data_IF_112701681560
#
_entry.id   IF_112701681560
#
_cell.length_a   1.000
_cell.length_b   1.000
_cell.length_c   1.000
_cell.angle_alpha   90.00
_cell.angle_beta   90.00
_cell.angle_gamma   90.00
#
_symmetry.space_group_name_H-M   'P 1'
#
loop_
_entity.id
_entity.type
_entity.pdbx_description
1 polymer ?
#
# COMPACT_ATOMS: atom_id res chain seq x y z
N UNK A 1 6.56 20.59 7.31
CA UNK A 1 6.06 21.90 7.86
C UNK A 1 6.42 22.05 9.06
N UNK A 2 6.43 21.31 10.28
CA UNK A 2 6.46 21.08 11.79
C UNK A 2 7.84 21.18 11.89
N UNK A 3 8.84 20.45 11.66
CA UNK A 3 10.08 20.69 11.57
C UNK A 3 10.71 22.23 11.26
N UNK A 4 10.05 22.68 10.04
CA UNK A 4 10.81 24.35 9.91
C UNK A 4 9.90 24.88 10.77
N UNK A 5 8.71 24.79 11.38
CA UNK A 5 8.23 25.69 12.52
C UNK A 5 8.59 25.62 13.53
N UNK A 6 9.56 24.69 13.56
CA UNK A 6 10.23 24.23 15.49
C UNK A 6 11.71 25.15 15.24
N UNK A 7 12.31 24.60 14.14
CA UNK A 7 13.67 25.26 14.11
C UNK A 7 13.87 26.70 13.60
N UNK A 8 12.84 27.61 12.60
CA UNK A 8 12.81 28.55 11.89
C UNK A 8 13.52 28.48 10.94
N UNK A 9 13.68 27.78 9.95
CA UNK A 9 14.06 27.26 9.08
C UNK A 9 13.51 27.18 7.84
N UNK A 10 13.38 27.66 6.75
CA UNK A 10 12.78 27.47 5.12
C UNK A 10 13.21 25.93 5.14
N UNK A 11 11.87 25.19 4.29
CA UNK A 11 12.26 23.85 3.65
C UNK A 11 13.40 24.24 2.52
N UNK A 12 14.28 23.77 2.00
CA UNK A 12 15.21 23.85 1.23
C UNK A 12 14.43 23.38 0.01
N UNK A 13 14.56 23.83 -1.38
CA UNK A 13 14.53 23.97 -2.81
C UNK A 13 14.81 22.39 -3.41
N UNK A 14 15.80 21.54 -2.79
CA UNK A 14 15.99 20.25 -2.95
C UNK A 14 15.06 19.19 -2.25
N UNK A 15 14.55 19.71 -1.34
CA UNK A 15 12.98 18.51 -0.61
C UNK A 15 12.07 19.16 -1.53
N UNK A 16 11.91 20.03 -1.92
CA UNK A 16 10.45 20.37 -2.78
C UNK A 16 10.94 20.06 -3.97
N UNK A 17 11.83 19.84 -4.86
CA UNK A 17 12.50 19.26 -5.71
C UNK A 17 11.50 17.93 -5.76
N UNK A 18 12.48 17.22 -4.76
CA UNK A 18 12.05 15.50 -4.35
C UNK A 18 10.00 15.65 -4.54
N UNK A 19 9.46 16.47 -3.49
CA UNK A 19 8.32 16.16 -3.74
C UNK A 19 7.68 16.61 -5.09
N UNK A 20 7.99 17.27 -6.07
CA UNK A 20 7.17 17.70 -7.04
C UNK A 20 7.70 16.32 -7.94
N UNK A 21 8.85 15.38 -7.76
CA UNK A 21 9.04 13.89 -8.85
C UNK A 21 8.10 13.29 -8.13
N UNK A 22 7.70 13.09 -6.70
CA UNK A 22 6.73 12.20 -6.65
C UNK A 22 5.25 12.11 -6.85
N UNK A 23 5.32 13.98 -6.98
CA UNK A 23 3.71 13.99 -7.53
C UNK A 23 3.98 14.10 -8.92
N UNK A 24 4.88 13.97 -9.78
CA UNK A 24 4.77 13.87 -11.31
C UNK A 24 4.35 12.37 -11.35
N UNK A 25 5.95 11.28 -11.08
CA UNK A 25 5.15 10.05 -10.92
C UNK A 25 3.44 9.27 -10.20
N UNK A 26 3.20 9.98 -9.56
CA UNK A 26 1.99 9.77 -9.15
C UNK A 26 0.67 9.96 -10.10
N UNK A 27 0.87 11.53 -11.02
CA UNK A 27 0.26 11.46 -11.86
C UNK A 27 0.55 10.70 -12.92
N UNK A 28 1.57 10.12 -13.67
CA UNK A 28 2.07 9.32 -14.85
C UNK A 28 1.17 7.75 -14.11
N UNK A 29 1.09 7.44 -13.22
CA UNK A 29 0.79 6.69 -12.89
C UNK A 29 -0.41 6.13 -11.89
N UNK A 30 -1.37 6.94 -12.08
CA UNK A 30 -2.24 7.08 -11.56
C UNK A 30 -3.70 6.04 -12.05
N UNK A 31 -3.57 6.30 -13.24
CA UNK A 31 -4.69 5.18 -13.97
C UNK A 31 -4.19 3.70 -13.78
N UNK A 32 -3.43 2.82 -13.07
CA UNK A 32 -3.06 1.86 -12.85
C UNK A 32 -3.56 1.89 -11.58
N UNK A 33 -3.52 2.32 -10.41
CA UNK A 33 -3.55 2.82 -9.11
C UNK A 33 -5.05 2.95 -8.87
N UNK A 34 -5.70 3.85 -9.33
CA UNK A 34 -7.00 4.46 -8.98
C UNK A 34 -8.12 2.89 -8.90
N UNK A 35 -8.72 3.23 -7.64
CA UNK A 35 -9.85 1.96 -7.60
C UNK A 35 -9.03 0.80 -7.18
N UNK A 36 -7.72 0.28 -7.05
CA UNK A 36 -7.04 -0.66 -6.37
C UNK A 36 -7.69 -0.71 -5.48
N UNK A 37 -7.97 -2.00 -4.74
CA UNK A 37 -8.26 -2.30 -3.11
C UNK A 37 -7.27 -2.86 -2.47
N UNK A 38 -6.84 -2.54 -1.50
CA UNK A 38 -6.08 -3.04 -0.50
C UNK A 38 -6.40 -3.76 1.06
N UNK A 39 -5.80 -4.77 1.58
CA UNK A 39 -5.52 -5.24 2.55
C UNK A 39 -4.33 -4.85 3.12
N UNK A 40 -4.58 -4.04 4.26
CA UNK A 40 -2.74 -3.64 4.69
C UNK A 40 -3.29 -4.36 6.52
N UNK A 41 -2.04 -4.72 6.51
CA UNK A 41 -1.88 -5.20 8.25
C UNK A 41 0.35 -4.55 8.27
N UNK A 42 0.19 -4.37 10.00
CA UNK A 42 1.35 -4.09 10.39
C UNK A 42 1.19 -3.69 11.81
N UNK A 43 1.91 -2.94 12.25
CA UNK A 43 2.12 -2.18 13.61
C UNK A 43 1.11 -1.34 13.55
N UNK A 44 0.70 -0.61 14.15
CA UNK A 44 -0.93 0.94 14.28
C UNK A 44 -0.24 1.84 13.12
N UNK A 45 0.59 2.67 13.61
CA UNK A 45 1.28 3.64 12.66
C UNK A 45 1.83 3.27 11.56
N UNK A 46 2.34 2.15 10.57
CA UNK A 46 2.68 1.62 10.00
C UNK A 46 1.13 1.39 8.94
N UNK A 47 0.46 0.48 9.52
CA UNK A 47 -1.17 0.55 8.66
C UNK A 47 -1.92 1.97 8.48
N UNK A 48 -1.66 3.03 9.15
CA UNK A 48 -1.85 4.13 9.28
C UNK A 48 -1.51 5.35 8.07
N UNK A 49 -0.36 5.20 8.36
CA UNK A 49 0.26 5.86 7.69
C UNK A 49 0.35 4.91 5.92
N UNK A 50 0.47 3.98 6.14
CA UNK A 50 0.04 2.97 4.66
C UNK A 50 -1.08 3.19 3.99
N UNK A 51 -2.24 3.28 4.96
CA UNK A 51 -3.75 3.75 4.42
C UNK A 51 -3.58 5.38 3.88
N UNK A 52 -3.40 5.87 4.54
CA UNK A 52 -3.07 7.52 3.84
C UNK A 52 -2.07 7.46 2.75
N UNK A 53 -1.14 7.06 2.27
CA UNK A 53 -0.81 6.83 0.72
C UNK A 53 -1.41 5.90 0.23
N UNK A 54 -2.22 4.99 0.27
CA UNK A 54 -2.74 4.33 -0.64
C UNK A 54 -4.13 5.31 -1.02
N UNK A 55 -4.74 5.92 0.31
CA UNK A 55 -5.49 6.98 -0.72
C UNK A 55 -5.47 7.74 -1.46
N UNK A 56 -3.83 8.27 -0.84
CA UNK A 56 -3.52 9.56 -2.01
C UNK A 56 -3.22 8.91 -3.43
N UNK A 57 -3.09 7.94 -3.43
CA UNK A 57 -3.15 7.45 -4.94
C UNK A 57 -4.27 6.94 -5.58
N UNK A 58 -5.58 7.56 -4.87
CA UNK A 58 -6.82 6.94 -5.28
C UNK A 58 -7.31 5.34 -5.40
N UNK A 59 -6.51 4.86 -4.22
CA UNK A 59 -6.77 3.22 -3.69
C UNK A 59 -7.48 3.03 -2.41
N UNK A 60 -7.94 2.52 -2.28
CA UNK A 60 -9.59 1.87 -1.46
C UNK A 60 -8.73 0.74 -0.21
N UNK A 61 -8.02 1.02 0.79
CA UNK A 61 -7.63 0.47 1.81
C UNK A 61 -8.92 -0.49 2.46
N UNK A 62 -9.18 -1.26 2.00
CA UNK A 62 -10.47 -1.95 2.21
C UNK A 62 -10.34 -2.97 3.61
N UNK A 63 -9.28 -3.25 3.99
CA UNK A 63 -9.09 -4.24 5.04
C UNK A 63 -7.92 -3.62 6.08
N UNK A 64 -7.82 -2.70 6.85
CA UNK A 64 -6.99 -2.23 7.80
C UNK A 64 -6.84 -2.95 9.17
N UNK A 65 -6.00 -3.95 9.68
CA UNK A 65 -6.05 -4.53 10.33
C UNK A 65 -4.41 -4.17 11.07
N UNK A 66 -4.17 -4.10 12.64
CA UNK A 66 -3.32 -3.99 13.38
C UNK A 66 -3.63 -5.13 14.91
N UNK A 67 -3.08 -6.04 14.91
CA UNK A 67 -2.79 -7.18 15.91
C UNK A 67 -2.64 -6.49 17.55
N UNK A 68 -1.58 -5.29 16.99
CA UNK A 68 -1.51 -4.74 18.63
C UNK A 68 -1.95 -3.39 18.30
N UNK A 69 -3.27 -2.98 17.34
CA UNK A 69 -3.89 -2.31 17.47
C UNK A 69 -4.76 -1.73 18.71
N UNK A 70 -4.98 -0.65 18.98
CA UNK A 70 -6.04 -0.09 20.62
C UNK A 70 -7.25 0.49 19.98
N UNK A 71 -8.52 0.81 20.66
CA UNK A 71 -9.39 1.37 20.39
C UNK A 71 -9.23 2.92 19.86
N UNK A 72 -8.03 3.09 20.60
CA UNK A 72 -7.82 4.85 20.36
C UNK A 72 -7.35 4.77 19.17
N UNK A 73 -6.28 3.89 18.61
CA UNK A 73 -5.92 3.87 17.17
C UNK A 73 -7.03 3.30 16.18
N UNK A 74 -7.96 2.52 16.29
CA UNK A 74 -9.38 2.67 15.56
C UNK A 74 -9.98 3.56 15.36
N UNK A 75 -10.26 4.40 16.44
CA UNK A 75 -10.95 5.85 16.65
C UNK A 75 -9.99 6.72 15.47
N UNK A 76 -8.95 7.20 15.34
CA UNK A 76 -7.86 7.64 14.64
C UNK A 76 -8.25 7.15 13.27
N UNK A 77 -7.97 5.87 12.76
CA UNK A 77 -7.97 5.01 12.00
C UNK A 77 -9.09 5.70 10.64
N UNK A 78 -10.32 5.28 11.96
CA UNK A 78 -11.32 5.81 11.33
C UNK A 78 -12.42 7.20 10.96
N UNK A 79 -10.98 8.36 12.01
CA UNK A 79 -11.39 9.69 11.11
C UNK A 79 -10.32 9.83 10.05
N UNK A 80 -9.09 9.11 9.87
CA UNK A 80 -8.41 9.24 8.39
C UNK A 80 -9.59 8.65 7.17
N UNK A 81 -9.84 7.47 7.54
CA UNK A 81 -10.65 6.49 6.64
C UNK A 81 -11.75 7.48 6.24
N UNK A 82 -12.68 8.35 6.63
CA UNK A 82 -13.29 9.33 6.82
C UNK A 82 -13.26 10.63 5.49
N UNK A 83 -11.71 10.84 6.00
CA UNK A 83 -11.15 12.25 5.02
C UNK A 83 -10.90 12.03 3.93
N UNK A 84 -11.64 10.66 3.33
CA UNK A 84 -10.97 10.68 1.54
C UNK A 84 -12.53 9.83 1.40
N UNK A 85 -12.84 10.06 -0.28
CA UNK A 85 -14.04 9.91 -0.88
C UNK A 85 -13.40 7.75 -0.78
N UNK A 86 -12.31 7.67 -0.85
CA UNK A 86 -11.59 6.27 -0.74
C UNK A 86 -11.49 5.29 0.38
N UNK A 87 -11.39 6.17 1.53
CA UNK A 87 -11.81 5.36 2.66
C UNK A 87 -13.30 5.03 2.80
N UNK A 88 -13.95 4.96 2.22
CA UNK A 88 -15.96 4.60 2.43
C UNK A 88 -16.32 3.48 2.35
N UNK A 89 -15.45 2.46 2.06
CA UNK A 89 -15.47 1.04 2.89
C UNK A 89 -14.47 0.71 3.25
N UNK A 90 -13.96 1.43 3.51
CA UNK A 90 -12.43 0.15 4.34
C UNK A 90 -13.23 0.29 5.79
N UNK A 91 -12.76 -0.62 6.60
CA UNK A 91 -13.29 -1.56 7.95
C UNK A 91 -11.50 -1.71 8.81
N UNK A 92 -11.49 -0.78 10.00
CA UNK A 92 -10.45 -1.12 11.22
C UNK A 92 -10.67 -1.99 11.88
N UNK A 93 -9.56 -3.07 11.86
CA UNK A 93 -9.50 -4.53 12.83
C UNK A 93 -8.22 -4.78 13.92
N UNK A 94 -9.10 -3.92 14.91
CA UNK A 94 -8.00 -3.80 16.00
C UNK A 94 -7.75 -5.02 16.77
N UNK A 95 -6.42 -6.03 17.08
CA UNK A 95 -6.77 -6.91 18.27
C UNK A 95 -7.04 -8.36 17.47
N UNK A 96 -6.97 -8.14 15.95
CA UNK A 96 -7.30 -9.41 14.58
C UNK A 96 -5.85 -10.16 14.17
N UNK A 97 -6.09 -11.04 14.03
CA UNK A 97 -4.80 -11.91 13.49
C UNK A 97 -5.06 -11.75 11.87
N UNK A 98 -3.81 -12.51 11.44
CA UNK A 98 -3.80 -12.92 10.63
C UNK A 98 -4.93 -13.93 9.63
N UNK A 99 -5.19 -14.62 10.84
CA UNK A 99 -6.04 -15.91 10.46
C UNK A 99 -7.84 -15.11 10.49
N UNK A 100 -8.27 -13.93 10.97
CA UNK A 100 -9.30 -13.53 10.79
C UNK A 100 -9.10 -12.80 9.42
N UNK A 101 -8.24 -12.30 9.06
CA UNK A 101 -7.62 -11.68 7.89
C UNK A 101 -8.10 -12.41 6.39
N UNK A 102 -7.55 -13.68 6.69
CA UNK A 102 -7.24 -14.65 5.83
C UNK A 102 -9.18 -14.66 5.37
N UNK A 103 -9.92 -14.83 6.13
CA UNK A 103 -11.88 -14.98 6.17
C UNK A 103 -11.65 -13.98 5.63
N UNK A 104 -11.29 -12.60 5.56
CA UNK A 104 -12.07 -11.23 4.96
C UNK A 104 -11.21 -11.31 4.02
N UNK A 105 -10.29 -11.87 3.32
CA UNK A 105 -9.92 -12.10 1.91
C UNK A 105 -10.41 -12.61 1.01
N UNK A 106 -11.50 -14.30 1.43
CA UNK A 106 -12.33 -14.83 0.83
C UNK A 106 -13.56 -13.82 0.21
N UNK A 107 -13.94 -13.77 1.48
CA UNK A 107 -15.44 -13.16 1.63
C UNK A 107 -15.51 -11.60 0.96
N UNK A 108 -14.51 -10.92 1.31
CA UNK A 108 -14.03 -9.22 0.16
C UNK A 108 -13.20 -9.55 -0.13
N UNK A 109 -12.92 -10.13 -1.48
CA UNK A 109 -11.48 -10.06 -1.89
C UNK A 109 -10.92 -8.47 -1.99
N UNK A 110 -9.51 -8.28 -2.41
CA UNK A 110 -8.76 -7.30 -2.99
C UNK A 110 -8.18 -7.74 -3.93
N UNK A 111 -7.45 -6.34 -4.42
CA UNK A 111 -6.43 -6.75 -4.77
C UNK A 111 -5.11 -6.95 -4.92
N UNK A 112 -4.81 -6.44 -3.79
CA UNK A 112 -3.41 -6.27 -2.97
C UNK A 112 -3.17 -6.23 -1.43
N UNK A 113 -2.36 -7.01 -1.17
CA UNK A 113 -2.28 -7.26 0.41
C UNK A 113 -0.59 -6.82 0.48
N UNK A 114 -0.72 -5.82 1.33
CA UNK A 114 0.54 -5.29 1.59
C UNK A 114 0.54 -5.51 3.84
N UNK A 115 1.82 -6.04 3.82
CA UNK A 115 1.93 -6.36 4.99
C UNK A 115 3.51 -6.67 5.20
N UNK A 116 3.60 -8.16 5.84
CA UNK A 116 5.44 -8.73 6.02
C UNK A 116 5.24 -10.41 5.49
N UNK A 117 6.23 -10.97 5.54
CA UNK A 117 6.47 -12.02 5.12
C UNK A 117 5.21 -13.41 5.45
N UNK A 118 4.69 -13.37 7.01
CA UNK A 118 3.74 -13.83 7.01
C UNK A 118 2.67 -14.20 6.36
N UNK A 119 2.37 -13.10 5.14
CA UNK A 119 0.88 -12.64 4.67
C UNK A 119 1.35 -13.49 3.03
N UNK A 120 2.51 -14.45 2.80
CA UNK A 120 2.73 -15.04 1.92
C UNK A 120 1.61 -16.28 2.13
N UNK A 121 1.75 -16.78 3.56
CA UNK A 121 0.47 -17.62 3.23
C UNK A 121 -1.22 -17.19 2.84
N UNK A 122 -1.37 -16.15 3.51
CA UNK A 122 -2.85 -15.25 2.99
C UNK A 122 -2.75 -15.49 1.28
N UNK A 123 -1.49 -15.11 0.63
CA UNK A 123 -1.04 -15.00 -0.64
C UNK A 123 -1.65 -16.54 -1.26
N UNK A 124 -0.96 -17.40 -0.88
CA UNK A 124 -1.11 -18.74 -1.51
C UNK A 124 -2.11 -19.56 -0.90
N UNK A 125 -3.05 -19.15 0.26
CA UNK A 125 -4.66 -19.62 0.59
C UNK A 125 -5.60 -18.33 -0.30
N UNK A 126 -5.33 -17.47 -1.02
CA UNK A 126 -6.48 -16.37 -1.61
C UNK A 126 -6.03 -15.98 -2.75
N UNK A 127 -5.20 -16.38 -2.78
CA UNK A 127 -4.13 -15.50 -4.28
C UNK A 127 -4.60 -14.41 -5.02
N UNK A 128 -4.13 -13.72 -3.50
CA UNK A 128 -4.41 -12.16 -3.02
C UNK A 128 -2.60 -11.83 -3.18
N UNK A 129 -2.07 -11.44 -4.50
CA UNK A 129 -0.42 -11.22 -4.06
C UNK A 129 -0.19 -9.94 -2.97
N UNK A 130 1.03 -10.24 -2.44
CA UNK A 130 1.60 -10.09 -1.18
C UNK A 130 2.71 -8.77 -1.91
N UNK A 131 2.80 -7.38 -1.51
CA UNK A 131 3.41 -6.89 -1.27
C UNK A 131 4.10 -6.63 0.29
N UNK A 132 5.58 -6.89 0.70
CA UNK A 132 6.44 -6.73 1.47
C UNK A 132 6.85 -5.36 2.08
N UNK A 133 6.00 -4.62 2.88
CA UNK A 133 6.36 -3.51 3.52
C UNK A 133 6.56 -3.32 4.91
N UNK A 134 6.66 -4.33 5.76
CA UNK A 134 6.15 -4.56 7.00
C UNK A 134 7.46 -5.34 7.36
N UNK A 135 7.53 -5.39 9.20
CA UNK A 135 8.34 -6.32 9.68
C UNK A 135 7.38 -7.51 10.27
N UNK A 136 8.40 -8.84 9.89
CA UNK A 136 9.41 -9.28 9.55
C UNK A 136 9.68 -9.15 8.38
N UNK A 137 10.27 -9.09 7.11
CA UNK A 137 10.48 -9.50 5.74
C UNK A 137 11.68 -10.55 5.67
N UNK A 138 11.43 -11.72 6.44
CA UNK A 138 12.45 -13.05 6.19
C UNK A 138 12.96 -13.49 4.65
N UNK A 139 11.83 -13.79 3.75
CA UNK A 139 11.79 -14.77 2.72
C UNK A 139 12.15 -13.62 1.28
N UNK A 140 12.78 -11.98 1.29
CA UNK A 140 13.55 -11.12 0.63
C UNK A 140 14.82 -10.56 1.19
N UNK A 141 15.83 -9.94 0.68
CA UNK A 141 17.01 -9.68 1.08
C UNK A 141 16.84 -8.37 1.14
N UNK A 142 17.53 -7.74 1.68
CA UNK A 142 17.83 -6.14 1.79
C UNK A 142 16.92 -5.10 1.16
N UNK A 143 15.53 -5.52 1.46
CA UNK A 143 14.63 -4.27 1.39
C UNK A 143 14.81 -3.18 2.64
N UNK A 144 15.57 -3.74 3.91
CA UNK A 144 15.51 -3.08 4.76
C UNK A 144 16.61 -1.54 4.61
N UNK A 145 17.38 -2.00 3.54
CA UNK A 145 18.47 -0.80 3.15
C UNK A 145 17.84 0.65 3.00
N UNK A 146 16.93 0.29 2.24
CA UNK A 146 16.16 1.13 1.41
C UNK A 146 15.01 2.33 2.26
N UNK A 147 14.93 3.27 1.85
CA UNK A 147 13.81 4.32 2.71
C UNK A 147 12.41 3.47 2.09
N UNK A 148 11.38 3.90 3.52
CA UNK A 148 9.74 4.00 3.31
C UNK A 148 9.16 5.41 3.62
N UNK A 149 10.32 6.27 3.87
CA UNK A 149 9.81 7.26 4.84
C UNK A 149 10.44 8.73 3.86
N UNK A 150 9.80 9.82 4.05
CA UNK A 150 10.23 11.21 2.76
C UNK A 150 9.81 10.72 1.52
N UNK A 151 10.34 11.63 1.02
CA UNK A 151 9.56 11.71 -0.62
C UNK A 151 10.32 10.62 -1.64
N UNK A 152 11.58 10.43 -1.00
CA UNK A 152 11.96 9.38 -1.72
C UNK A 152 11.75 7.78 -1.44
N UNK A 153 11.18 7.80 -0.01
CA UNK A 153 10.74 6.53 0.42
C UNK A 153 9.44 6.62 -0.34
N UNK A 154 8.95 7.42 -0.74
CA UNK A 154 7.51 7.60 -1.01
C UNK A 154 7.04 7.02 -2.40
N UNK A 155 8.55 7.41 -3.17
CA UNK A 155 8.55 7.02 -4.68
C UNK A 155 9.02 5.29 -4.58
N UNK A 156 9.86 4.95 -3.82
CA UNK A 156 10.21 3.64 -3.52
C UNK A 156 8.92 2.93 -3.45
N UNK A 157 7.84 3.45 -2.11
CA UNK A 157 6.63 2.85 -2.16
C UNK A 157 5.62 2.69 -3.37
N UNK A 158 5.70 4.08 -3.64
CA UNK A 158 5.03 3.82 -5.38
C UNK A 158 5.18 2.85 -6.51
N UNK A 159 6.21 3.00 -6.83
CA UNK A 159 7.01 1.94 -7.57
C UNK A 159 7.18 0.67 -7.16
N UNK A 160 7.08 0.01 -5.77
CA UNK A 160 6.97 -1.29 -5.89
C UNK A 160 5.30 -1.43 -5.63
N UNK A 161 4.10 -0.85 -6.04
CA UNK A 161 3.14 -0.95 -6.15
C UNK A 161 3.15 -1.67 -7.29
N UNK A 162 3.77 -0.65 -7.95
CA UNK A 162 3.00 -0.32 -9.34
C UNK A 162 3.83 -2.08 -10.10
N UNK A 163 5.00 -2.38 -9.80
CA UNK A 163 5.68 -3.14 -10.14
C UNK A 163 4.67 -4.57 -10.11
N UNK A 164 4.48 -4.27 -8.87
CA UNK A 164 3.39 -5.89 -8.39
C UNK A 164 1.90 -5.62 -9.58
N UNK A 165 1.43 -4.81 -9.51
CA UNK A 165 0.13 -5.06 -10.48
C UNK A 165 0.58 -5.38 -11.96
N UNK A 166 1.94 -4.74 -12.42
CA UNK A 166 2.50 -4.97 -14.14
C UNK A 166 2.75 -6.39 -14.33
N UNK A 167 3.70 -7.20 -13.01
CA UNK A 167 3.80 -7.94 -13.02
C UNK A 167 2.22 -9.22 -12.93
N UNK A 168 1.54 -8.86 -12.00
CA UNK A 168 0.18 -9.48 -12.15
C UNK A 168 -0.58 -9.62 -13.43
N UNK A 169 -0.88 -8.26 -14.43
CA UNK A 169 -1.35 -7.81 -15.46
C UNK A 169 -0.40 -8.62 -16.50
N UNK A 170 0.64 -9.14 -16.41
CA UNK A 170 1.61 -9.94 -17.65
C UNK A 170 1.46 -11.30 -17.40
N UNK A 171 1.12 -11.64 -16.04
CA UNK A 171 0.58 -13.12 -15.80
C UNK A 171 -0.22 -13.65 -16.18
N UNK A 172 -1.47 -12.81 -15.75
CA UNK A 172 -2.79 -12.91 -16.38
C UNK A 172 -2.50 -12.99 -17.94
N UNK A 173 -2.39 -12.34 -18.78
CA UNK A 173 -2.13 -12.14 -20.05
C UNK A 173 -1.04 -12.80 -21.01
N UNK A 174 0.48 -13.57 -20.08
CA UNK A 174 0.96 -14.00 -21.33
C UNK A 174 0.54 -14.89 -21.73
N UNK A 175 -0.78 -15.82 -21.92
CA UNK A 175 -0.91 -16.99 -22.25
C UNK A 175 -0.75 -17.48 -23.90
N UNK A 176 0.13 -17.74 -24.46
CA UNK A 176 -0.42 -17.59 -25.94
C UNK A 176 -1.34 -18.20 -26.70
N UNK A 177 -2.24 -17.03 -27.56
CA UNK A 177 -3.30 -17.37 -28.16
C UNK A 177 -4.39 -18.03 -27.02
N UNK A 178 -4.64 -17.29 -25.67
CA UNK A 178 -5.46 -17.32 -25.12
C UNK A 178 -5.60 -16.12 -24.21
N UNK A 179 -4.45 -15.46 -23.33
CA UNK A 179 -4.75 -14.12 -23.29
C UNK A 179 -3.88 -13.29 -23.42
N UNK A 180 -3.46 -13.12 -24.42
CA UNK A 180 -1.75 -12.06 -25.16
C UNK A 180 -2.39 -11.45 -25.92
N UNK A 181 -3.72 -11.35 -25.91
CA UNK A 181 -3.97 -10.24 -26.41
C UNK A 181 -4.37 -8.89 -26.13
N UNK A 182 -3.58 -8.80 -24.93
CA UNK A 182 -3.46 -8.24 -23.81
C UNK A 182 -1.88 -7.70 -23.22
N UNK A 183 -1.21 -8.26 -23.93
CA UNK A 183 0.07 -8.60 -23.71
C UNK A 183 1.08 -7.74 -23.88
N UNK A 184 0.33 -6.24 -23.90
CA UNK A 184 1.33 -5.02 -24.18
C UNK A 184 2.40 -4.65 -23.95
N UNK A 185 3.36 -4.26 -24.89
CA UNK A 185 4.66 -3.44 -24.94
C UNK A 185 4.73 -2.53 -23.51
N UNK A 186 3.61 -1.14 -24.07
CA UNK A 186 4.23 -0.54 -23.09
C UNK A 186 3.01 0.01 -22.38
N UNK A 187 2.56 0.78 -21.38
CA UNK A 187 1.88 0.52 -20.22
C UNK A 187 1.35 1.82 -19.61
#
# INVERSE_FOLDING_TARGET
>A
MKVSAISGREIPETIRLERGRLVDAMADSQSWLHGKTYAIYGDPDFVYAMARFVMETGGEPRHCLATNGTAAWQAEMTELLASSPFGKQAKVWPGKDLWALRSLLFTEPVDLLIGNSYGKYLERDTGTPLIRLMFPIFDRHHHHRFPLMGYQGGLRLLTTILDTIFDRLDRETMQTAVTDYSYDLTR
#
